data_IF_407247028015
#
_entry.id   IF_407247028015
#
_cell.length_a   1.000
_cell.length_b   1.000
_cell.length_c   1.000
_cell.angle_alpha   90.00
_cell.angle_beta   90.00
_cell.angle_gamma   90.00
#
_symmetry.space_group_name_H-M   'P 1'
#
loop_
_entity.id
_entity.type
_entity.pdbx_description
1 polymer ?
#
# COMPACT_ATOMS: atom_id res chain seq x y z
N UNK A 1 7.49 -14.52 30.10
CA UNK A 1 6.78 -13.83 28.95
C UNK A 1 7.94 -13.47 28.32
N UNK A 2 8.76 -14.03 27.47
CA UNK A 2 10.16 -13.34 26.29
C UNK A 2 9.46 -12.91 25.10
N UNK A 3 8.99 -11.90 24.84
CA UNK A 3 8.93 -11.04 23.66
C UNK A 3 10.45 -11.68 23.10
N UNK A 4 10.35 -12.46 22.05
CA UNK A 4 11.62 -12.77 21.28
C UNK A 4 11.74 -12.29 20.30
N UNK A 5 11.89 -10.95 20.18
CA UNK A 5 12.57 -9.71 19.43
C UNK A 5 13.50 -10.61 18.43
N UNK A 6 13.31 -10.80 17.21
CA UNK A 6 13.95 -11.58 15.52
C UNK A 6 14.51 -10.11 15.30
N UNK A 7 15.98 -10.12 15.60
CA UNK A 7 16.43 -8.78 14.90
C UNK A 7 15.94 -9.09 13.68
N UNK A 8 15.40 -8.43 12.80
CA UNK A 8 15.13 -7.95 11.39
C UNK A 8 17.07 -8.33 10.46
N UNK A 9 16.76 -8.88 9.30
CA UNK A 9 17.97 -8.90 8.53
C UNK A 9 18.74 -7.25 8.20
N UNK A 10 19.80 -7.47 8.58
CA UNK A 10 20.83 -6.37 8.69
C UNK A 10 20.23 -5.64 6.88
N UNK A 11 19.99 -4.16 7.41
CA UNK A 11 19.99 -3.21 6.43
C UNK A 11 20.17 -3.30 5.75
N UNK A 12 18.59 -3.23 4.70
CA UNK A 12 18.17 -3.27 2.70
C UNK A 12 18.52 -1.45 2.47
N UNK A 13 19.83 -1.25 1.49
CA UNK A 13 20.07 -0.14 1.58
C UNK A 13 18.93 0.28 0.76
N UNK A 14 17.41 0.94 1.62
CA UNK A 14 16.16 1.56 0.84
C UNK A 14 16.77 2.75 0.44
N UNK A 15 16.94 2.45 -1.21
CA UNK A 15 16.80 4.31 -2.15
C UNK A 15 15.46 4.88 -1.56
N UNK A 16 15.56 5.66 -0.62
CA UNK A 16 14.16 6.82 -0.37
C UNK A 16 14.20 7.80 -1.55
N UNK A 17 13.32 7.27 -2.50
CA UNK A 17 13.55 8.65 -3.63
C UNK A 17 11.90 9.12 -3.37
N UNK A 18 11.81 10.12 -3.24
CA UNK A 18 9.99 11.07 -3.57
C UNK A 18 9.94 10.68 -4.38
N UNK A 19 10.72 10.90 -5.56
CA UNK A 19 9.92 11.12 -7.10
C UNK A 19 10.24 9.56 -7.87
N UNK A 20 10.14 8.15 -7.33
CA UNK A 20 10.00 7.24 -7.74
C UNK A 20 9.38 6.51 -6.80
N UNK A 21 8.67 6.54 -5.91
CA UNK A 21 8.43 6.24 -4.82
C UNK A 21 7.18 5.56 -4.74
N UNK A 22 6.32 5.72 -5.42
CA UNK A 22 5.04 5.23 -6.52
C UNK A 22 5.16 3.62 -6.83
N UNK A 23 5.30 3.03 -6.18
CA UNK A 23 5.22 1.22 -6.25
C UNK A 23 4.84 0.56 -5.31
N UNK A 24 4.58 -0.62 -5.74
CA UNK A 24 3.66 -1.64 -4.40
C UNK A 24 4.31 -2.74 -4.68
N UNK A 25 4.18 -3.66 -3.94
CA UNK A 25 4.88 -4.75 -3.58
C UNK A 25 3.39 -6.12 -3.57
N UNK A 26 3.51 -7.37 -4.41
CA UNK A 26 2.41 -8.17 -4.33
C UNK A 26 3.48 -9.74 -4.00
N UNK A 27 2.65 -10.32 -3.00
CA UNK A 27 2.86 -11.52 -2.14
C UNK A 27 1.29 -12.19 -2.56
N UNK A 28 1.70 -13.36 -3.47
CA UNK A 28 0.43 -14.22 -3.79
C UNK A 28 0.58 -15.49 -3.62
N UNK A 29 -0.13 -16.15 -3.24
CA UNK A 29 -0.39 -17.61 -3.31
C UNK A 29 -0.03 -18.21 -5.01
N UNK A 30 0.96 -19.73 -4.94
CA UNK A 30 1.40 -20.02 -6.19
C UNK A 30 0.11 -20.80 -7.08
N UNK A 31 0.52 -20.36 -8.14
CA UNK A 31 -0.34 -20.72 -9.28
C UNK A 31 -0.32 -21.96 -9.72
N UNK A 32 -1.14 -22.30 -9.85
CA UNK A 32 -3.04 -21.97 -10.59
C UNK A 32 -3.46 -21.52 -9.14
N UNK A 33 -4.23 -20.35 -9.37
CA UNK A 33 -4.94 -20.06 -8.72
C UNK A 33 -6.69 -21.14 -8.96
N UNK A 34 -7.18 -21.64 -7.66
CA UNK A 34 -8.77 -22.38 -8.20
C UNK A 34 -9.13 -21.67 -9.37
N UNK A 35 -10.47 -22.15 -9.86
CA UNK A 35 -11.91 -21.61 -10.39
C UNK A 35 -12.35 -20.41 -9.99
N UNK A 36 -11.85 -19.98 -8.71
CA UNK A 36 -12.42 -18.49 -8.19
C UNK A 36 -10.87 -18.20 -7.55
N UNK A 37 -10.99 -16.45 -7.98
CA UNK A 37 -9.79 -15.77 -7.61
C UNK A 37 -10.13 -15.10 -6.08
N UNK A 38 -8.32 -15.39 -5.50
CA UNK A 38 -8.32 -14.98 -4.17
C UNK A 38 -8.68 -13.78 -3.76
N UNK A 39 -9.43 -13.47 -2.39
CA UNK A 39 -9.28 -12.61 -1.60
C UNK A 39 -7.92 -11.46 -1.78
N UNK A 40 -7.94 -10.24 -2.26
CA UNK A 40 -7.05 -9.27 -1.98
C UNK A 40 -7.20 -8.55 -0.35
N UNK A 41 -6.00 -8.17 0.62
CA UNK A 41 -5.66 -7.36 0.98
C UNK A 41 -4.67 -6.23 0.92
N UNK A 42 -5.07 -5.30 0.92
CA UNK A 42 -4.30 -3.81 0.76
C UNK A 42 -3.79 -3.47 2.11
N UNK A 43 -2.63 -3.61 2.43
CA UNK A 43 -1.59 -2.81 3.59
C UNK A 43 -1.40 -1.42 3.08
N UNK A 44 -1.50 -0.42 4.00
CA UNK A 44 -0.90 0.80 4.10
C UNK A 44 -0.35 0.90 5.19
N UNK A 45 1.22 1.58 5.41
CA UNK A 45 1.72 1.60 6.09
C UNK A 45 1.12 3.07 7.07
N UNK A 46 2.14 2.88 8.47
CA UNK A 46 1.71 4.09 9.22
C UNK A 46 3.11 4.78 8.91
N UNK A 47 3.51 5.62 10.23
CA UNK A 47 4.55 6.68 10.27
C UNK A 47 4.43 8.00 10.53
N UNK A 48 3.05 8.81 10.63
CA UNK A 48 2.55 9.98 10.76
C UNK A 48 2.68 10.55 9.95
N UNK A 49 2.47 10.14 8.41
CA UNK A 49 2.32 10.67 6.39
C UNK A 49 4.07 11.22 6.59
N UNK A 50 5.34 11.19 7.48
CA UNK A 50 6.08 12.04 7.08
C UNK A 50 7.39 10.43 7.16
N UNK A 51 6.97 9.52 7.49
CA UNK A 51 8.04 8.16 7.25
C UNK A 51 6.99 7.11 7.07
N UNK A 52 8.15 5.98 6.58
CA UNK A 52 7.40 4.71 6.34
C UNK A 52 7.27 4.21 5.23
N UNK A 53 7.73 3.15 4.79
CA UNK A 53 7.45 2.58 3.38
C UNK A 53 6.53 1.30 3.45
N UNK A 54 6.06 0.86 2.44
CA UNK A 54 5.46 -0.79 1.90
C UNK A 54 6.74 -1.59 1.55
N UNK A 55 7.52 -1.12 1.59
CA UNK A 55 8.85 -2.30 1.47
C UNK A 55 9.65 -2.87 2.82
N UNK A 56 9.24 -1.72 3.75
CA UNK A 56 10.06 -2.60 5.47
C UNK A 56 9.88 -3.61 5.34
N UNK A 57 10.87 -4.13 6.51
CA UNK A 57 10.88 -5.47 6.54
C UNK A 57 9.91 -6.15 7.57
N UNK A 58 9.08 -5.63 7.94
CA UNK A 58 8.27 -5.44 8.90
C UNK A 58 6.57 -5.80 8.53
N UNK A 59 6.90 -5.32 7.27
CA UNK A 59 5.56 -5.81 6.03
C UNK A 59 6.15 -7.17 5.09
N UNK A 60 6.58 -7.74 5.46
CA UNK A 60 7.14 -8.51 4.54
C UNK A 60 5.96 -9.52 4.60
N UNK A 61 4.96 -9.36 3.50
CA UNK A 61 3.71 -10.04 3.53
C UNK A 61 3.78 -11.41 2.71
N UNK A 62 4.78 -12.36 2.76
CA UNK A 62 5.01 -13.55 2.32
C UNK A 62 5.15 -14.31 2.75
N UNK A 63 5.13 -14.05 4.21
CA UNK A 63 5.02 -15.22 5.43
C UNK A 63 3.49 -15.26 5.40
N UNK A 64 2.90 -13.98 5.41
CA UNK A 64 1.29 -13.98 6.26
C UNK A 64 0.52 -14.84 4.91
N UNK A 65 1.08 -14.50 3.66
CA UNK A 65 0.63 -14.99 2.65
C UNK A 65 0.94 -16.78 2.68
N UNK A 66 2.07 -17.10 3.16
CA UNK A 66 2.17 -18.55 3.19
C UNK A 66 1.35 -19.08 4.84
N UNK A 67 0.97 -18.44 5.74
CA UNK A 67 0.49 -18.14 6.77
C UNK A 67 -1.45 -19.22 5.95
N UNK A 68 -1.69 -18.17 5.40
CA UNK A 68 -2.97 -18.52 4.77
C UNK A 68 -3.57 -19.32 4.34
N UNK A 69 -2.45 -19.51 3.00
CA UNK A 69 -2.89 -20.37 2.23
C UNK A 69 -2.90 -22.44 3.23
N UNK A 70 -2.01 -22.33 4.05
CA UNK A 70 -1.96 -23.39 5.74
C UNK A 70 -3.59 -23.28 6.16
N UNK A 71 -4.24 -22.19 6.63
CA UNK A 71 -5.01 -21.95 7.09
C UNK A 71 -6.41 -22.03 6.07
N UNK A 72 -6.18 -22.31 4.56
CA UNK A 72 -7.40 -22.73 3.81
C UNK A 72 -7.89 -21.39 2.84
N UNK A 73 -7.65 -20.26 3.74
CA UNK A 73 -8.02 -19.04 3.23
C UNK A 73 -7.04 -18.28 2.27
N UNK A 74 -6.53 -18.67 0.96
CA UNK A 74 -5.71 -17.96 -0.05
C UNK A 74 -5.67 -17.12 0.33
N UNK A 75 -4.45 -15.46 0.35
CA UNK A 75 -5.06 -14.73 -0.01
C UNK A 75 -4.20 -13.79 -0.57
N UNK A 76 -4.48 -12.89 -1.50
CA UNK A 76 -3.44 -11.82 -2.34
C UNK A 76 -3.16 -11.15 -1.30
N UNK A 77 -1.55 -10.81 -0.96
CA UNK A 77 -1.47 -9.00 -0.22
C UNK A 77 -0.79 -8.40 -1.20
N UNK A 78 -0.92 -7.12 -0.90
CA UNK A 78 -0.50 -6.01 -1.55
C UNK A 78 0.10 -5.05 -0.36
N UNK A 79 1.42 -4.30 -0.50
CA UNK A 79 1.64 -3.47 -0.08
C UNK A 79 1.90 -2.42 -1.19
N UNK A 80 1.97 -0.99 -0.41
CA UNK A 80 1.96 0.39 -1.08
C UNK A 80 2.08 1.26 -0.84
N UNK A 81 3.49 2.15 -1.63
CA UNK A 81 4.03 3.28 -1.18
C UNK A 81 2.81 4.86 -1.22
N UNK A 82 2.93 5.75 -0.97
CA UNK A 82 2.71 6.78 -1.20
C UNK A 82 3.04 8.16 -0.84
N UNK A 83 3.53 9.40 -1.10
CA UNK A 83 3.55 10.47 -0.80
C UNK A 83 4.11 10.60 0.60
N UNK A 84 4.88 11.13 1.17
CA UNK A 84 5.20 11.52 2.07
C UNK A 84 5.19 13.16 2.48
N UNK A 85 5.21 13.67 3.89
CA UNK A 85 5.79 15.15 4.42
C UNK A 85 5.23 16.21 3.61
N UNK A 86 5.80 16.82 2.99
CA UNK A 86 6.14 18.00 1.77
C UNK A 86 5.54 17.67 0.67
N UNK A 87 5.95 16.39 0.38
CA UNK A 87 5.63 15.99 -0.80
C UNK A 87 4.03 15.48 -1.43
N UNK A 88 3.98 14.91 0.18
CA UNK A 88 2.53 14.16 0.34
C UNK A 88 1.14 15.27 0.74
N UNK A 89 1.58 16.46 1.21
CA UNK A 89 0.73 16.86 2.20
C UNK A 89 0.75 18.21 1.74
N UNK A 90 1.67 18.79 1.48
CA UNK A 90 1.61 20.17 1.33
C UNK A 90 0.67 20.96 0.58
N UNK A 91 0.10 22.34 1.00
CA UNK A 91 -1.00 22.95 0.28
C UNK A 91 -0.79 24.40 0.48
N UNK A 92 -0.94 24.96 -0.67
CA UNK A 92 -0.72 26.59 -0.24
C UNK A 92 -1.75 27.29 -1.71
N UNK A 93 -1.71 28.11 -1.79
CA UNK A 93 -2.55 29.46 -3.02
C UNK A 93 -1.52 28.94 -3.85
N UNK A 94 -0.29 29.70 -3.98
CA UNK A 94 0.73 28.71 -5.11
C UNK A 94 0.70 28.06 -5.79
N UNK A 95 0.80 26.49 -4.94
CA UNK A 95 0.67 25.60 -5.33
C UNK A 95 -0.52 25.40 -5.81
N UNK A 96 -1.92 25.66 -5.75
CA UNK A 96 -2.95 25.96 -6.10
C UNK A 96 -3.10 26.41 -7.54
N UNK A 97 -2.23 27.56 -7.64
CA UNK A 97 -1.95 28.48 -9.33
C UNK A 97 -1.31 27.45 -10.52
N UNK A 98 -0.36 26.80 -9.14
CA UNK A 98 0.25 25.80 -10.36
C UNK A 98 -0.10 24.41 -10.60
N UNK A 99 -1.23 24.28 -9.69
CA UNK A 99 -1.29 22.90 -10.05
C UNK A 99 -2.87 23.24 -11.45
N UNK A 100 -3.59 24.58 -10.82
CA UNK A 100 -4.70 24.45 -12.13
C UNK A 100 -4.28 25.10 -13.37
N UNK A 101 -2.90 25.58 -13.29
CA UNK A 101 -2.15 25.59 -14.63
C UNK A 101 -1.51 24.16 -15.32
N UNK A 102 -1.37 23.28 -14.76
CA UNK A 102 -1.31 21.90 -15.02
C UNK A 102 -2.56 21.16 -15.56
N UNK A 103 -3.75 21.69 -14.95
CA UNK A 103 -5.11 21.18 -15.08
C UNK A 103 -5.65 20.77 -14.23
N UNK A 104 -5.36 20.73 -12.94
CA UNK A 104 -5.80 20.07 -11.63
C UNK A 104 -6.27 21.27 -10.89
N UNK A 105 -7.75 21.35 -10.21
CA UNK A 105 -8.16 22.09 -9.71
C UNK A 105 -7.86 22.00 -7.85
N UNK A 106 -7.44 20.83 -7.63
CA UNK A 106 -7.00 20.75 -6.20
C UNK A 106 -5.55 21.01 -5.91
N UNK A 107 -5.40 20.74 -4.17
CA UNK A 107 -4.27 21.05 -3.14
C UNK A 107 -4.14 20.30 -2.49
N UNK A 108 -3.09 20.24 -1.93
CA UNK A 108 -2.72 19.16 -0.93
C UNK A 108 -3.36 17.50 -1.12
N UNK A 109 -2.83 16.67 -0.51
CA UNK A 109 -3.27 15.59 -0.04
C UNK A 109 -3.19 14.49 -1.33
N UNK A 110 -1.85 14.82 -1.67
CA UNK A 110 -1.20 14.12 -3.03
C UNK A 110 -1.18 12.78 -2.50
N UNK A 111 -1.20 12.73 -1.43
CA UNK A 111 -0.54 11.05 -0.66
C UNK A 111 -2.26 10.12 -0.52
N UNK A 112 -3.19 10.89 -0.68
CA UNK A 112 -4.64 10.38 -0.69
C UNK A 112 -5.20 10.02 -2.24
N UNK A 113 -4.11 10.67 -2.77
CA UNK A 113 -4.37 10.30 -4.70
C UNK A 113 -3.43 9.48 -4.72
N UNK A 114 -2.46 9.76 -4.28
CA UNK A 114 -1.84 8.05 -4.76
C UNK A 114 -2.03 6.51 -3.95
N UNK A 115 -2.78 6.50 -2.90
CA UNK A 115 -3.43 5.86 -2.30
C UNK A 115 -4.71 5.38 -3.13
N UNK A 116 -5.57 6.32 -3.78
CA UNK A 116 -6.47 6.25 -4.53
C UNK A 116 -5.99 5.36 -5.64
N UNK A 117 -5.05 5.56 -6.35
CA UNK A 117 -4.47 5.23 -7.26
C UNK A 117 -3.91 4.06 -7.60
N UNK A 118 -2.60 3.45 -6.26
CA UNK A 118 -2.92 2.25 -6.14
C UNK A 118 -4.54 1.01 -5.87
N UNK A 119 -4.90 1.37 -5.64
CA UNK A 119 -6.37 0.39 -5.17
C UNK A 119 -7.20 0.60 -6.85
N UNK A 120 -7.23 1.46 -7.27
CA UNK A 120 -7.54 2.26 -9.48
C UNK A 120 -6.53 0.63 -10.05
N UNK A 121 -5.17 0.70 -9.66
CA UNK A 121 -4.22 0.25 -10.26
C UNK A 121 -4.69 -1.84 -10.00
N UNK A 122 -4.56 -1.80 -8.52
CA UNK A 122 -5.02 -3.04 -8.03
C UNK A 122 -6.54 -3.35 -8.59
N UNK A 123 -7.69 -2.88 -8.71
CA UNK A 123 -8.65 -3.31 -8.86
C UNK A 123 -8.87 -3.53 -10.80
N UNK A 124 -7.71 -3.21 -11.73
CA UNK A 124 -7.71 -3.03 -12.98
C UNK A 124 -7.05 -4.34 -13.69
N UNK A 125 -5.77 -4.92 -12.51
CA UNK A 125 -4.62 -5.50 -12.65
C UNK A 125 -4.35 -6.65 -11.84
N UNK A 126 -4.92 -6.81 -10.83
CA UNK A 126 -4.96 -7.55 -9.58
C UNK A 126 -5.15 -9.08 -10.08
N UNK A 127 -6.54 -9.41 -10.81
CA UNK A 127 -6.89 -10.97 -11.50
C UNK A 127 -5.39 -11.57 -12.03
N UNK A 128 -4.46 -10.70 -12.65
CA UNK A 128 -3.54 -11.36 -13.30
C UNK A 128 -2.54 -12.25 -11.85
N UNK A 129 -2.38 -11.81 -10.73
CA UNK A 129 -2.04 -11.84 -10.50
C UNK A 129 -2.61 -13.15 -8.91
N UNK A 130 -3.82 -13.40 -9.50
CA UNK A 130 -4.95 -14.21 -9.12
C UNK A 130 -5.75 -13.86 -7.94
N UNK A 131 -5.85 -12.09 -7.91
CA UNK A 131 -6.56 -12.13 -6.74
C UNK A 131 -8.08 -11.45 -7.72
N UNK A 132 -8.98 -11.39 -6.67
CA UNK A 132 -10.67 -10.98 -6.86
C UNK A 132 -10.59 -9.36 -7.11
N UNK A 133 -10.71 -8.96 -8.09
CA UNK A 133 -10.70 -6.79 -7.96
C UNK A 133 -11.88 -6.65 -7.40
N UNK A 134 -13.12 -7.73 -7.05
CA UNK A 134 -13.98 -7.43 -6.51
C UNK A 134 -14.10 -7.98 -4.40
N UNK A 135 -12.84 -8.37 -4.33
CA UNK A 135 -12.35 -8.79 -2.85
C UNK A 135 -11.44 -7.74 -2.88
N UNK A 136 -11.70 -6.75 -2.64
CA UNK A 136 -10.43 -5.78 -2.09
C UNK A 136 -10.65 -5.27 -0.66
N UNK A 137 -9.77 -5.28 0.23
CA UNK A 137 -9.96 -5.14 1.90
C UNK A 137 -9.14 -4.34 1.95
N UNK A 138 -9.24 -2.93 2.25
CA UNK A 138 -7.77 -1.72 2.87
C UNK A 138 -7.38 -2.56 4.33
N UNK A 139 -6.27 -2.26 4.56
CA UNK A 139 -5.92 -2.75 6.14
C UNK A 139 -4.82 -1.71 6.07
N UNK A 140 -4.78 -1.43 7.80
CA UNK A 140 -3.53 -0.36 7.97
C UNK A 140 -3.36 -0.17 9.48
N UNK A 141 -2.05 0.70 9.29
CA UNK A 141 -1.77 0.96 11.00
C UNK A 141 -2.02 2.60 11.26
N UNK A 142 -2.14 2.61 12.31
CA UNK A 142 -1.95 4.13 12.52
C UNK A 142 -2.32 5.30 11.21
N UNK A 143 -1.33 5.77 10.96
CA UNK A 143 -1.74 7.05 9.76
C UNK A 143 -2.29 6.43 8.89
N UNK A 144 -1.90 5.06 8.58
CA UNK A 144 -2.26 4.03 7.22
C UNK A 144 -3.41 4.08 7.63
N UNK A 145 -4.19 3.71 9.08
CA UNK A 145 -5.51 3.20 9.62
C UNK A 145 -6.30 4.23 9.29
N UNK A 146 -6.11 5.26 9.05
CA UNK A 146 -7.04 6.79 9.32
C UNK A 146 -7.14 6.98 8.13
N UNK A 147 -6.46 6.30 6.78
CA UNK A 147 -6.64 6.46 5.42
C UNK A 147 -7.36 5.31 5.09
N UNK A 148 -7.05 3.92 5.31
CA UNK A 148 -7.80 2.84 4.93
C UNK A 148 -9.40 2.86 5.43
N UNK A 149 -9.62 3.81 6.24
CA UNK A 149 -11.19 4.39 6.35
C UNK A 149 -11.95 5.23 5.15
N UNK A 150 -10.85 6.26 5.25
CA UNK A 150 -11.32 7.25 4.06
C UNK A 150 -11.62 6.67 2.19
N UNK A 151 -10.98 5.42 2.35
CA UNK A 151 -11.00 5.04 0.29
C UNK A 151 -12.00 4.03 0.66
N UNK A 152 -12.62 3.96 1.82
CA UNK A 152 -14.47 3.21 1.70
C UNK A 152 -15.73 3.88 2.03
N UNK A 153 -15.38 5.30 2.09
CA UNK A 153 -16.80 6.38 1.97
C UNK A 153 -16.69 7.31 0.78
#
# INVERSE_FOLDING_TARGET
MALTQKALPVEHQYEMDEFNCLQLNISAPKRPAPSKDYPVAVWIHGGGNCVGSGAEPGYDMAAIAQHSIKQGQPTVFVTINYRLGIFGFLASGDLKKDNAAAGDEGVGNYALRDQLLAFEWIRKHISAFGGDPAKVTAIGHSAGSSRSLLELV
#
